data_IF_477672557680
#
_entry.id   IF_477672557680
#
_cell.length_a   1.000
_cell.length_b   1.000
_cell.length_c   1.000
_cell.angle_alpha   90.00
_cell.angle_beta   90.00
_cell.angle_gamma   90.00
#
_symmetry.space_group_name_H-M   'P 1'
#
loop_
_entity.id
_entity.type
_entity.pdbx_description
1 polymer ?
#
# COMPACT_ATOMS: atom_id res chain seq x y z
N UNK A 1 -9.46 -2.15 -3.55
CA UNK A 1 -7.97 -1.88 -3.05
C UNK A 1 -7.83 -1.27 -1.76
N UNK A 2 -7.64 -2.11 -0.52
CA UNK A 2 -7.38 -1.13 0.93
C UNK A 2 -6.41 -0.85 1.27
N UNK A 3 -6.29 0.38 1.92
CA UNK A 3 -4.46 0.23 2.51
C UNK A 3 -4.57 0.91 3.45
N UNK A 4 -3.46 0.67 4.73
CA UNK A 4 -3.22 1.07 5.72
C UNK A 4 -2.52 1.72 5.91
N UNK A 5 -2.27 3.20 6.72
CA UNK A 5 -0.82 4.23 7.30
C UNK A 5 -1.26 4.10 8.14
N UNK A 6 0.51 3.62 8.89
CA UNK A 6 0.50 3.91 10.48
C UNK A 6 1.93 4.86 10.34
N UNK A 7 1.94 5.59 11.75
CA UNK A 7 3.57 6.64 11.41
C UNK A 7 4.35 5.49 12.06
N UNK A 8 4.04 4.31 12.65
CA UNK A 8 5.15 3.66 13.97
C UNK A 8 5.59 2.20 12.84
N UNK A 9 5.06 2.00 12.04
CA UNK A 9 5.75 0.46 10.93
C UNK A 9 5.08 -0.62 11.91
N UNK A 10 4.23 -0.33 12.73
CA UNK A 10 3.62 -1.63 13.52
C UNK A 10 2.85 -2.49 12.47
N UNK A 11 3.27 -3.79 13.14
CA UNK A 11 3.41 -5.13 12.09
C UNK A 11 3.88 -5.00 10.54
N UNK A 12 4.73 -4.64 10.26
CA UNK A 12 5.95 -4.26 8.89
C UNK A 12 7.13 -4.75 9.80
N UNK A 13 7.55 -4.25 10.88
CA UNK A 13 8.98 -4.83 11.06
C UNK A 13 9.96 -3.48 10.84
N UNK A 14 9.31 -2.59 10.37
CA UNK A 14 9.96 -1.02 10.44
C UNK A 14 9.40 -0.38 11.69
N UNK A 15 10.78 0.77 12.17
CA UNK A 15 10.21 1.15 13.50
C UNK A 15 9.95 2.78 12.61
N UNK A 16 8.97 2.97 11.61
CA UNK A 16 8.71 4.56 11.13
C UNK A 16 7.58 4.42 10.20
N UNK A 17 7.45 5.57 9.76
CA UNK A 17 5.90 5.70 8.84
C UNK A 17 5.72 4.40 7.60
N UNK A 18 5.00 3.94 7.59
CA UNK A 18 4.83 3.01 7.01
C UNK A 18 2.95 2.72 6.33
N UNK A 19 3.33 2.43 4.84
CA UNK A 19 1.93 1.98 4.11
C UNK A 19 1.98 0.50 3.68
N UNK A 20 0.39 0.07 3.89
CA UNK A 20 0.45 -1.35 3.48
C UNK A 20 -0.90 -1.33 2.18
N UNK A 21 -1.14 -1.91 1.56
CA UNK A 21 -1.70 -1.97 0.48
C UNK A 21 -2.38 -3.31 -0.26
N UNK A 22 -3.49 -3.61 0.17
CA UNK A 22 -3.70 -5.11 -0.07
C UNK A 22 -4.66 -5.16 -1.19
N UNK A 23 -4.79 -5.83 -2.32
CA UNK A 23 -5.36 -6.33 -3.10
C UNK A 23 -6.58 -6.97 -3.19
N UNK A 24 -8.08 -6.66 -3.25
CA UNK A 24 -9.15 -7.38 -2.74
C UNK A 24 -9.66 -8.56 -3.86
N UNK A 25 -8.71 -8.76 -4.70
CA UNK A 25 -9.06 -9.56 -6.03
C UNK A 25 -9.42 -11.01 -5.56
N UNK A 26 -10.26 -11.64 -5.81
CA UNK A 26 -10.78 -13.09 -5.64
C UNK A 26 -10.15 -13.22 -7.03
N UNK A 27 -9.88 -12.82 -7.90
CA UNK A 27 -9.96 -13.40 -9.36
C UNK A 27 -8.63 -13.79 -9.99
N UNK A 28 -7.98 -12.88 -9.01
CA UNK A 28 -5.79 -12.89 -9.70
C UNK A 28 -5.02 -13.39 -8.63
N UNK A 29 -5.23 -13.68 -7.37
CA UNK A 29 -5.10 -13.98 -6.53
C UNK A 29 -3.52 -13.21 -5.70
N UNK A 30 -4.25 -11.75 -5.97
CA UNK A 30 -2.78 -10.90 -5.62
C UNK A 30 -2.36 -9.76 -6.18
N UNK A 31 -1.00 -9.52 -6.23
CA UNK A 31 -0.46 -8.39 -7.40
C UNK A 31 0.18 -8.96 -8.41
N UNK A 32 -0.62 -8.75 -9.61
CA UNK A 32 0.39 -9.26 -10.75
C UNK A 32 1.56 -9.19 -11.22
N UNK A 33 2.24 -8.10 -10.30
CA UNK A 33 3.63 -8.11 -10.67
C UNK A 33 4.58 -8.59 -9.48
N UNK A 34 3.74 -9.35 -8.20
CA UNK A 34 4.33 -9.39 -7.00
C UNK A 34 4.63 -11.22 -7.52
N UNK A 35 5.80 -11.60 -6.61
CA UNK A 35 6.01 -13.07 -6.69
C UNK A 35 4.89 -13.63 -6.48
N UNK A 36 4.82 -14.77 -7.16
CA UNK A 36 4.49 -15.90 -6.62
C UNK A 36 4.79 -16.57 -5.43
N UNK A 37 3.61 -16.73 -4.73
CA UNK A 37 3.92 -17.82 -2.90
C UNK A 37 3.60 -19.24 -3.64
N UNK A 38 4.49 -20.22 -2.97
CA UNK A 38 4.76 -21.21 -2.54
C UNK A 38 3.13 -22.13 -3.11
N UNK A 39 2.15 -21.27 -2.66
CA UNK A 39 0.76 -22.14 -3.25
C UNK A 39 0.61 -21.60 -4.62
N UNK A 40 1.01 -21.02 -5.21
CA UNK A 40 0.21 -20.60 -6.84
C UNK A 40 -0.20 -19.20 -6.66
N UNK A 41 -0.26 -18.36 -6.01
CA UNK A 41 -0.71 -17.24 -6.07
C UNK A 41 -0.14 -15.91 -5.49
N UNK A 42 0.16 -15.09 -6.30
CA UNK A 42 0.55 -13.88 -6.31
C UNK A 42 0.54 -13.06 -4.42
N UNK A 43 1.71 -12.46 -4.29
CA UNK A 43 1.39 -11.96 -2.75
C UNK A 43 0.64 -10.58 -3.10
N UNK A 44 -0.76 -10.88 -2.10
CA UNK A 44 -1.21 -10.05 -2.08
C UNK A 44 -1.10 -8.44 -1.44
N UNK A 45 -0.31 -7.91 -1.03
CA UNK A 45 -0.06 -6.92 -0.36
C UNK A 45 1.51 -5.87 -0.73
N UNK A 46 1.58 -4.85 -0.94
CA UNK A 46 2.43 -4.11 -1.61
C UNK A 46 2.62 -3.23 0.13
N UNK A 47 4.22 -3.14 0.54
CA UNK A 47 4.95 -2.64 1.46
C UNK A 47 5.53 -1.76 1.36
N UNK A 48 5.66 -0.98 1.38
CA UNK A 48 6.57 0.76 1.69
C UNK A 48 6.82 1.54 3.02
N UNK A 49 7.97 1.52 3.72
CA UNK A 49 8.16 2.73 4.62
C UNK A 49 8.70 4.05 4.14
N UNK A 50 9.07 4.72 5.11
CA UNK A 50 9.64 6.05 5.15
C UNK A 50 10.97 6.43 4.37
N UNK A 51 11.58 5.09 4.31
CA UNK A 51 13.11 5.21 3.84
C UNK A 51 13.21 4.31 2.60
N UNK A 52 11.89 4.03 2.19
CA UNK A 52 11.68 3.90 0.70
C UNK A 52 12.17 2.08 0.45
N UNK A 53 11.97 1.36 1.94
CA UNK A 53 11.93 0.02 1.55
C UNK A 53 10.98 -0.49 0.41
N UNK A 54 10.80 -0.87 -0.01
CA UNK A 54 9.57 -1.66 -0.50
C UNK A 54 9.55 -3.19 -0.87
N UNK A 55 8.11 -3.88 -0.54
CA UNK A 55 8.91 -5.24 -1.14
C UNK A 55 6.76 -5.60 -1.28
N UNK A 56 6.77 -6.94 -1.54
CA UNK A 56 5.41 -7.94 -1.73
C UNK A 56 6.14 -8.71 -0.35
N UNK A 57 4.51 -8.87 -0.20
CA UNK A 57 4.32 -9.95 0.93
C UNK A 57 2.72 -10.43 1.16
N UNK A 58 2.00 -11.37 2.10
CA UNK A 58 1.53 -11.12 2.94
C UNK A 58 1.20 -10.23 3.84
N UNK A 59 0.62 -9.48 3.22
CA UNK A 59 0.49 -8.31 4.84
C UNK A 59 -0.84 -8.99 5.49
N UNK A 60 -0.40 -8.35 7.03
CA UNK A 60 -1.83 -8.97 8.03
C UNK A 60 -3.06 -8.26 7.54
N UNK A 61 -3.87 -9.26 7.38
CA UNK A 61 -5.12 -9.02 6.48
C UNK A 61 -5.51 -7.89 7.74
N UNK A 62 -5.51 -6.78 6.63
CA UNK A 62 -6.01 -5.41 7.51
C UNK A 62 -7.17 -5.35 7.98
N UNK A 63 -8.15 -6.38 8.23
CA UNK A 63 -9.15 -6.11 9.34
C UNK A 63 -10.71 -5.78 8.68
N UNK A 64 -11.27 -5.51 9.35
CA UNK A 64 -12.94 -4.77 9.00
C UNK A 64 -12.72 -3.20 8.40
N UNK A 65 -12.81 -2.62 7.64
CA UNK A 65 -12.68 -1.58 6.91
C UNK A 65 -13.73 -0.55 7.67
N UNK A 66 -14.14 -0.48 8.48
CA UNK A 66 -15.55 -0.20 9.37
C UNK A 66 -15.05 1.12 9.61
N UNK A 67 -13.81 1.99 9.57
CA UNK A 67 -13.38 2.86 9.79
C UNK A 67 -12.62 3.79 8.39
N UNK A 68 -12.47 2.86 7.78
CA UNK A 68 -11.86 3.13 5.84
C UNK A 68 -12.28 4.80 5.82
N UNK A 69 -11.37 5.16 5.50
CA UNK A 69 -11.28 6.51 4.91
C UNK A 69 -11.69 6.79 3.23
N UNK A 70 -12.61 7.04 2.74
CA UNK A 70 -12.61 6.98 0.74
C UNK A 70 -12.09 7.84 0.43
N UNK A 71 -10.63 7.50 -0.35
CA UNK A 71 -10.07 8.65 -0.80
C UNK A 71 -11.23 9.44 -2.22
N UNK A 72 -11.32 10.84 -2.22
CA UNK A 72 -11.54 11.07 -3.48
C UNK A 72 -10.71 11.40 -4.57
N UNK A 73 -10.85 11.53 -5.91
CA UNK A 73 -9.97 11.74 -6.69
C UNK A 73 -10.18 13.22 -6.60
N UNK A 74 -9.24 13.72 -7.41
CA UNK A 74 -8.50 15.09 -7.99
C UNK A 74 -8.15 15.76 -6.04
N UNK A 75 -8.31 14.88 -4.83
CA UNK A 75 -8.50 15.25 -3.74
C UNK A 75 -6.83 14.98 -3.10
N UNK A 76 -6.09 16.11 -2.61
CA UNK A 76 -5.05 15.61 -2.09
C UNK A 76 -5.10 15.41 -0.41
N UNK A 77 -4.86 14.53 0.02
CA UNK A 77 -4.79 14.17 1.79
C UNK A 77 -3.37 13.83 2.37
N UNK A 78 -3.42 14.35 3.50
CA UNK A 78 -2.23 14.29 4.32
C UNK A 78 -2.33 13.52 5.63
N UNK A 79 -1.76 12.35 5.78
CA UNK A 79 -1.93 11.28 7.11
C UNK A 79 -0.82 10.62 7.54
N UNK A 80 -0.13 10.58 8.66
CA UNK A 80 0.40 9.94 9.31
C UNK A 80 1.83 9.91 8.56
N UNK A 81 1.74 11.25 8.23
CA UNK A 81 3.76 11.62 7.08
C UNK A 81 3.48 11.36 5.83
N UNK A 82 2.55 11.19 5.43
CA UNK A 82 2.42 10.85 4.02
C UNK A 82 1.46 11.71 3.46
N UNK A 83 1.72 11.81 1.80
CA UNK A 83 0.63 12.54 1.15
C UNK A 83 0.44 11.84 -0.05
N UNK A 84 -0.71 11.72 0.15
CA UNK A 84 -1.81 10.99 -0.75
C UNK A 84 -2.70 11.17 -1.42
N UNK A 85 -2.34 10.93 -2.89
CA UNK A 85 -3.44 11.03 -4.24
C UNK A 85 -4.01 10.47 -5.14
N UNK A 86 -5.36 10.15 -4.64
CA UNK A 86 -5.69 9.04 -5.50
C UNK A 86 -6.17 9.58 -6.77
N UNK A 87 -6.07 8.90 -7.88
CA UNK A 87 -6.60 8.82 -9.14
C UNK A 87 -7.20 7.67 -10.18
N UNK A 88 -7.66 7.78 -10.78
CA UNK A 88 -8.26 6.44 -11.75
C UNK A 88 -7.23 6.02 -12.10
N UNK A 89 -5.96 6.42 -12.59
CA UNK A 89 -5.18 4.64 -12.72
C UNK A 89 -4.81 4.39 -11.32
N UNK A 90 -4.63 4.38 -9.53
CA UNK A 90 -4.11 4.38 -8.95
C UNK A 90 -4.12 5.58 -7.69
N UNK A 91 -3.32 5.01 -6.89
CA UNK A 91 -3.17 5.91 -5.80
C UNK A 91 -1.65 6.07 -5.30
N UNK A 92 -1.45 7.34 -5.49
CA UNK A 92 0.17 7.54 -5.03
C UNK A 92 0.02 7.99 -3.38
N UNK A 93 1.49 7.65 -2.95
CA UNK A 93 1.56 7.52 -1.01
C UNK A 93 3.41 8.35 -1.33
N UNK A 94 3.10 9.21 -0.81
CA UNK A 94 4.87 9.65 -1.08
C UNK A 94 5.09 10.24 0.57
N UNK A 95 5.90 10.01 1.17
CA UNK A 95 6.37 10.07 2.26
C UNK A 95 7.08 11.87 2.43
N UNK A 96 6.02 12.76 3.51
CA UNK A 96 6.69 14.17 3.84
C UNK A 96 7.93 14.30 3.67
N UNK A 97 8.78 13.43 4.76
CA UNK A 97 10.44 14.17 5.15
C UNK A 97 11.35 13.11 3.79
N UNK A 98 10.86 12.30 3.40
CA UNK A 98 11.88 11.62 2.62
C UNK A 98 11.81 11.35 0.83
N UNK A 99 10.45 12.19 0.45
CA UNK A 99 9.90 11.76 -0.97
C UNK A 99 9.69 10.45 -1.19
N UNK A 100 10.29 9.03 -0.69
CA UNK A 100 10.15 8.34 -1.04
C UNK A 100 8.49 8.15 -1.12
N UNK A 101 8.05 6.68 -1.49
CA UNK A 101 6.87 6.19 -1.23
C UNK A 101 6.37 5.45 -2.45
N UNK A 102 5.39 5.05 -2.87
CA UNK A 102 4.73 3.86 -4.13
C UNK A 102 3.42 4.93 -4.60
N UNK A 103 3.38 3.79 -5.99
CA UNK A 103 2.22 3.77 -6.52
C UNK A 103 1.61 3.29 -6.62
N UNK A 104 0.38 2.86 -6.40
CA UNK A 104 0.00 1.65 -6.46
C UNK A 104 -1.61 1.57 -6.86
N UNK A 105 -1.90 0.30 -8.44
CA UNK A 105 -3.01 0.33 -8.82
C UNK A 105 -3.53 -1.15 -8.84
N UNK A 106 -4.52 -2.01 -9.22
CA UNK A 106 -4.64 -3.23 -9.86
C UNK A 106 -3.44 -3.43 -11.20
N UNK A 107 -3.67 -2.15 -12.09
CA UNK A 107 -2.54 -2.57 -13.40
C UNK A 107 -0.55 -2.49 -12.48
N UNK A 108 -0.73 -1.87 -12.11
CA UNK A 108 0.85 -1.41 -11.76
C UNK A 108 0.94 -1.01 -10.59
N UNK A 109 1.66 -1.51 -9.46
CA UNK A 109 2.41 -0.77 -8.11
C UNK A 109 4.05 -1.09 -8.36
N UNK A 110 4.35 -0.17 -7.58
CA UNK A 110 6.01 0.10 -8.13
C UNK A 110 6.10 1.14 -6.53
N UNK A 111 7.42 1.41 -6.52
CA UNK A 111 8.12 2.04 -5.17
C UNK A 111 8.36 3.33 -6.41
N UNK A 112 8.91 4.73 -5.80
CA UNK A 112 10.16 5.25 -6.28
C UNK A 112 10.25 6.41 -4.92
#
# INVERSE_FOLDING_TARGET
>A
MHCYVTATGEGTGNHGPTVICEAISEKDGGFLQAPMTDYGEHYHSAITDAAGNFHFGNGGNLGDSTNAFVLNYGQTYHFQGWTIVASSQGTRFTNDQTGHGMFVSIENTYPF
#
